data_IF_733007183089
#
_entry.id   IF_733007183089
#
_cell.length_a   1.000
_cell.length_b   1.000
_cell.length_c   1.000
_cell.angle_alpha   90.00
_cell.angle_beta   90.00
_cell.angle_gamma   90.00
#
_symmetry.space_group_name_H-M   'P 1'
#
loop_
_entity.id
_entity.type
_entity.pdbx_description
1 polymer ?
#
# COMPACT_ATOMS: atom_id res chain seq x y z
N UNK A 1 -1.65 -7.53 6.47
CA UNK A 1 -0.34 -8.53 6.36
C UNK A 1 0.51 -8.31 6.10
N UNK A 2 1.51 -7.22 6.14
CA UNK A 2 2.77 -6.85 6.65
C UNK A 2 2.96 -7.63 8.17
N UNK A 3 2.38 -6.82 8.93
CA UNK A 3 2.31 -7.54 10.25
C UNK A 3 2.38 -8.77 10.62
N UNK A 4 1.52 -10.40 10.39
CA UNK A 4 1.71 -11.44 10.90
C UNK A 4 2.88 -11.61 9.44
N UNK A 5 3.53 -11.66 8.38
CA UNK A 5 4.13 -11.50 7.53
C UNK A 5 5.62 -11.35 8.07
N UNK A 6 5.63 -10.55 8.53
CA UNK A 6 6.95 -10.26 9.41
C UNK A 6 7.24 -10.56 10.63
N UNK A 7 6.00 -10.91 11.78
CA UNK A 7 6.42 -11.84 12.72
C UNK A 7 7.10 -13.01 12.57
N UNK A 8 6.16 -14.13 11.00
CA UNK A 8 6.38 -15.38 10.80
C UNK A 8 7.69 -15.29 10.20
N UNK A 9 8.10 -14.31 9.03
CA UNK A 9 9.54 -14.76 8.45
C UNK A 9 10.31 -13.95 9.28
N UNK A 10 10.75 -12.93 9.72
CA UNK A 10 11.71 -11.43 10.36
C UNK A 10 11.58 -11.84 11.66
N UNK A 11 10.66 -12.73 12.30
CA UNK A 11 10.53 -13.15 13.93
C UNK A 11 10.44 -11.50 14.73
N UNK A 12 9.43 -10.36 13.52
CA UNK A 12 9.39 -9.36 14.74
C UNK A 12 7.93 -9.40 15.75
N UNK A 13 8.11 -8.37 16.46
CA UNK A 13 7.42 -8.94 17.61
C UNK A 13 5.95 -7.98 16.92
N UNK A 14 4.70 -8.44 17.04
CA UNK A 14 3.24 -8.35 17.35
C UNK A 14 3.19 -7.10 18.53
N UNK A 15 3.14 -5.83 18.13
CA UNK A 15 2.68 -4.74 18.92
C UNK A 15 1.37 -4.73 19.18
N UNK A 16 0.76 -4.90 20.43
CA UNK A 16 -0.66 -4.27 20.23
C UNK A 16 -1.25 -3.00 19.90
N UNK A 17 -0.31 -2.02 19.73
CA UNK A 17 -0.81 -0.94 19.16
C UNK A 17 -0.54 -0.61 18.00
N UNK A 18 -0.05 -1.56 17.31
CA UNK A 18 -0.05 -1.89 15.89
C UNK A 18 -1.18 -2.38 15.47
N UNK A 19 -1.98 -3.71 15.97
CA UNK A 19 -2.84 -3.94 16.39
C UNK A 19 -4.41 -3.52 16.23
N UNK A 20 -4.25 -2.75 17.09
CA UNK A 20 -5.60 -1.37 17.31
C UNK A 20 -5.54 -0.27 16.35
N UNK A 21 -4.24 0.02 15.69
CA UNK A 21 -3.87 0.96 14.79
C UNK A 21 -4.72 0.52 13.16
N UNK A 22 -4.27 -0.46 13.17
CA UNK A 22 -4.41 -1.64 12.19
C UNK A 22 -6.22 -1.27 12.14
N UNK A 23 -6.90 -1.70 13.11
CA UNK A 23 -8.44 -2.19 13.20
C UNK A 23 -9.33 -0.40 12.57
N UNK A 24 -8.48 0.30 13.53
CA UNK A 24 -8.58 1.74 13.15
C UNK A 24 -9.02 2.52 11.30
N UNK A 25 -7.31 1.58 10.93
CA UNK A 25 -7.26 2.07 9.18
C UNK A 25 -8.42 0.80 8.77
N UNK A 26 -8.62 0.20 9.14
CA UNK A 26 -9.52 -0.53 8.34
C UNK A 26 -11.01 -0.59 8.79
N UNK A 27 -11.24 0.09 9.28
CA UNK A 27 -12.46 0.69 9.66
C UNK A 27 -12.86 1.75 9.38
N UNK A 28 -11.48 3.14 9.43
CA UNK A 28 -12.05 4.09 8.45
C UNK A 28 -11.77 3.83 7.06
N UNK A 29 -10.90 3.03 5.97
CA UNK A 29 -11.10 2.64 4.80
C UNK A 29 -12.71 1.96 4.32
N UNK A 30 -12.91 1.12 5.24
CA UNK A 30 -14.33 0.77 5.01
C UNK A 30 -15.57 1.59 5.11
N UNK A 31 -14.98 2.68 5.95
CA UNK A 31 -16.30 3.61 5.94
C UNK A 31 -16.04 5.46 5.12
N UNK A 32 -15.04 5.35 4.35
CA UNK A 32 -14.36 5.69 3.30
C UNK A 32 -15.15 5.30 2.11
N UNK A 33 -15.17 4.27 1.56
CA UNK A 33 -15.65 3.11 0.72
C UNK A 33 -16.71 2.76 0.68
N UNK A 34 -17.85 3.01 2.04
CA UNK A 34 -18.98 2.45 2.42
C UNK A 34 -19.77 2.60 0.92
N UNK A 35 -20.42 3.24 0.61
CA UNK A 35 -21.14 3.53 -0.46
C UNK A 35 -20.77 2.50 -1.64
N UNK A 36 -19.69 2.71 -2.24
CA UNK A 36 -19.22 2.12 -3.16
C UNK A 36 -19.42 0.19 -2.94
N UNK A 37 -19.14 0.37 -1.57
CA UNK A 37 -19.45 -1.33 -1.12
C UNK A 37 -20.51 -1.99 -1.05
N UNK A 38 -21.83 -1.09 -0.49
CA UNK A 38 -23.08 -1.44 -0.52
C UNK A 38 -23.66 -1.28 -1.97
N UNK A 39 -23.36 -0.92 -3.06
CA UNK A 39 -23.71 -0.90 -4.40
C UNK A 39 -23.16 -1.78 -4.81
N UNK A 40 -21.89 -2.49 -4.33
CA UNK A 40 -21.43 -3.93 -4.93
C UNK A 40 -22.33 -5.33 -3.99
N UNK A 41 -23.29 -4.72 -3.24
CA UNK A 41 -23.45 -6.26 -2.86
C UNK A 41 -24.42 -7.66 -3.05
N UNK A 42 -24.97 -6.88 -4.38
CA UNK A 42 -26.01 -7.33 -5.21
C UNK A 42 -25.11 -7.94 -6.56
N UNK A 43 -23.88 -7.79 -6.97
CA UNK A 43 -23.14 -8.49 -8.09
C UNK A 43 -22.21 -9.98 -7.37
N UNK A 44 -22.65 -10.93 -7.79
CA UNK A 44 -22.03 -12.00 -7.79
C UNK A 44 -20.36 -12.21 -8.09
N UNK A 45 -20.09 -11.12 -8.53
CA UNK A 45 -18.54 -10.85 -9.07
C UNK A 45 -17.88 -10.15 -8.20
N UNK A 46 -18.13 -9.19 -6.89
CA UNK A 46 -17.54 -8.86 -6.37
C UNK A 46 -16.64 -9.78 -5.61
N UNK A 47 -17.72 -11.07 -5.30
CA UNK A 47 -17.08 -11.90 -4.45
C UNK A 47 -15.23 -12.77 -4.95
N UNK A 48 -15.23 -13.18 -6.34
CA UNK A 48 -13.99 -13.13 -7.08
C UNK A 48 -13.06 -11.76 -6.95
N UNK A 49 -13.58 -10.68 -7.26
CA UNK A 49 -13.10 -9.89 -7.11
C UNK A 49 -12.26 -9.38 -5.39
N UNK A 50 -12.97 -9.84 -4.02
CA UNK A 50 -12.39 -9.79 -2.96
C UNK A 50 -11.17 -10.56 -3.04
N UNK A 51 -11.31 -11.83 -3.62
CA UNK A 51 -10.43 -12.71 -3.22
C UNK A 51 -9.30 -12.67 -4.06
N UNK A 52 -9.12 -12.16 -5.14
CA UNK A 52 -8.32 -11.34 -5.85
C UNK A 52 -7.26 -10.34 -5.43
N UNK A 53 -8.33 -9.00 -4.78
CA UNK A 53 -7.41 -7.98 -4.55
C UNK A 53 -6.77 -8.62 -2.85
N UNK A 54 -7.53 -9.70 -2.21
CA UNK A 54 -6.52 -10.20 -0.70
C UNK A 54 -5.60 -10.85 -1.24
N UNK A 55 -5.58 -11.84 -2.63
CA UNK A 55 -4.01 -12.17 -3.08
C UNK A 55 -3.11 -11.31 -3.63
N UNK A 56 -3.77 -9.92 -3.98
CA UNK A 56 -2.46 -9.00 -4.46
C UNK A 56 -1.99 -8.33 -3.54
N UNK A 57 -3.19 -8.49 -2.40
CA UNK A 57 -2.15 -7.98 -1.31
C UNK A 57 -0.99 -9.06 -0.40
N UNK A 58 -1.69 -10.01 -0.25
CA UNK A 58 -0.79 -10.68 0.49
C UNK A 58 0.69 -11.65 -0.43
N UNK A 59 0.58 -11.28 -1.83
CA UNK A 59 1.92 -10.96 -2.54
C UNK A 59 3.11 -9.87 -2.64
N UNK A 60 1.81 -8.74 -2.66
CA UNK A 60 2.81 -7.31 -2.29
C UNK A 60 3.12 -7.62 -0.74
N UNK A 61 2.32 -8.20 0.37
CA UNK A 61 2.73 -8.58 1.81
C UNK A 61 4.61 -9.16 1.85
N UNK A 62 4.39 -10.37 0.50
CA UNK A 62 5.80 -11.22 0.33
C UNK A 62 6.52 -9.95 -0.11
N UNK A 63 6.28 -9.38 -0.57
CA UNK A 63 7.37 -8.50 -1.84
C UNK A 63 7.43 -7.45 -0.70
N UNK A 64 7.18 -7.14 0.12
CA UNK A 64 7.46 -6.02 1.51
C UNK A 64 8.55 -6.86 1.99
N UNK A 65 7.89 -8.13 2.62
CA UNK A 65 8.94 -8.80 3.63
C UNK A 65 10.91 -9.58 3.23
N UNK A 66 10.06 -9.49 1.79
CA UNK A 66 11.45 -9.73 1.28
C UNK A 66 12.56 -9.09 0.65
N UNK A 67 11.90 -7.92 0.57
CA UNK A 67 13.29 -6.66 0.01
C UNK A 67 13.29 -5.99 1.94
N UNK A 68 12.61 -6.28 2.76
CA UNK A 68 13.28 -5.59 4.25
C UNK A 68 14.13 -6.51 4.29
N UNK A 69 13.87 -8.08 3.92
CA UNK A 69 15.57 -8.94 4.43
C UNK A 69 16.54 -9.04 3.52
N UNK A 70 16.55 -8.94 1.91
CA UNK A 70 17.67 -8.30 0.92
C UNK A 70 17.98 -7.01 1.49
N UNK A 71 17.27 -5.87 2.21
CA UNK A 71 17.78 -4.87 2.64
C UNK A 71 19.10 -5.42 3.82
N UNK A 72 18.19 -6.20 4.29
CA UNK A 72 19.14 -7.32 5.86
C UNK A 72 20.54 -7.50 5.64
N UNK A 73 20.89 -7.68 4.29
CA UNK A 73 21.66 -8.44 3.72
C UNK A 73 22.71 -7.48 3.01
N UNK A 74 22.41 -5.96 3.27
CA UNK A 74 23.36 -4.96 2.44
C UNK A 74 23.04 -5.00 0.79
N UNK A 75 22.14 -5.79 0.24
CA UNK A 75 21.45 -5.28 -0.96
C UNK A 75 20.59 -3.99 -1.85
N UNK A 76 21.41 -3.56 -2.36
CA UNK A 76 21.08 -2.18 -2.68
C UNK A 76 20.03 -2.03 -3.32
N UNK A 77 19.06 -1.16 -2.79
CA UNK A 77 17.41 -1.07 -3.11
C UNK A 77 17.03 -1.10 -4.54
N UNK A 78 17.96 0.37 -5.40
CA UNK A 78 17.56 0.56 -6.82
C UNK A 78 17.95 -0.71 -7.52
N UNK A 79 18.63 -1.46 -7.54
CA UNK A 79 19.07 -3.02 -8.56
C UNK A 79 18.35 -3.96 -7.85
N UNK A 80 17.82 -4.17 -6.19
CA UNK A 80 17.12 -4.83 -6.27
C UNK A 80 15.30 -4.88 -6.40
N UNK A 81 15.30 -3.40 -6.88
CA UNK A 81 13.75 -2.95 -7.35
C UNK A 81 13.99 -2.61 -9.00
N UNK A 82 14.90 -3.04 -9.59
CA UNK A 82 15.03 -3.24 -11.45
C UNK A 82 14.52 -4.12 -11.79
N UNK A 83 15.50 -5.13 -11.08
CA UNK A 83 15.55 -6.77 -11.08
C UNK A 83 13.78 -7.20 -11.06
N UNK A 84 13.18 -6.46 -9.77
CA UNK A 84 11.71 -6.73 -9.44
C UNK A 84 10.67 -6.01 -10.61
N UNK A 85 10.55 -5.32 -10.90
CA UNK A 85 10.34 -4.51 -11.81
C UNK A 85 10.39 -4.85 -13.38
N UNK A 86 11.66 -5.31 -13.48
CA UNK A 86 12.10 -6.54 -14.75
C UNK A 86 11.30 -7.89 -14.92
N UNK A 87 11.50 -8.44 -13.73
CA UNK A 87 10.26 -9.54 -13.89
C UNK A 87 9.09 -9.19 -14.09
N UNK A 88 8.68 -8.38 -13.37
CA UNK A 88 7.34 -7.66 -13.02
C UNK A 88 6.73 -7.77 -14.36
N UNK A 89 6.86 -7.01 -15.04
CA UNK A 89 6.92 -6.62 -17.26
C UNK A 89 7.11 -7.84 -17.70
N UNK A 90 8.37 -8.35 -17.57
CA UNK A 90 7.70 -9.46 -18.52
C UNK A 90 6.92 -10.69 -17.93
N UNK A 91 6.48 -10.96 -16.39
CA UNK A 91 5.50 -12.06 -16.07
C UNK A 91 4.48 -11.36 -17.12
N UNK A 92 3.80 -9.85 -16.81
CA UNK A 92 2.71 -9.12 -17.14
C UNK A 92 2.61 -9.46 -18.40
N UNK A 93 3.73 -9.09 -19.42
CA UNK A 93 3.84 -9.36 -20.47
C UNK A 93 3.56 -10.50 -21.49
N UNK A 94 3.94 -12.10 -20.74
CA UNK A 94 3.49 -12.93 -21.08
C UNK A 94 2.22 -13.63 -20.65
N UNK A 95 2.02 -12.60 -19.75
CA UNK A 95 0.18 -13.12 -19.53
C UNK A 95 -0.77 -12.19 -19.98
N UNK A 96 -0.47 -11.02 -20.92
CA UNK A 96 -0.90 -10.35 -21.42
C UNK A 96 -0.81 -10.75 -23.18
N UNK A 97 -0.03 -11.73 -23.85
CA UNK A 97 0.07 -12.56 -24.76
C UNK A 97 -0.63 -13.91 -24.59
N UNK A 98 -0.79 -14.43 -23.37
CA UNK A 98 -1.19 -15.64 -23.51
C UNK A 98 -3.01 -15.41 -23.04
N UNK A 99 -3.49 -14.27 -23.13
CA UNK A 99 -4.90 -14.12 -22.38
C UNK A 99 -5.16 -13.14 -23.84
N UNK A 100 -4.36 -12.84 -25.06
CA UNK A 100 -4.67 -12.11 -26.50
C UNK A 100 -5.03 -11.06 -26.36
N UNK A 101 -4.81 -10.01 -25.18
CA UNK A 101 -5.29 -8.82 -25.05
C UNK A 101 -4.05 -8.09 -26.46
N UNK A 102 -5.00 -7.10 -26.83
CA UNK A 102 -4.39 -6.36 -27.85
C UNK A 102 -3.30 -5.70 -27.30
N UNK A 103 -2.41 -5.26 -28.28
CA UNK A 103 -1.10 -4.14 -27.58
C UNK A 103 -1.40 -3.22 -28.32
N UNK A 104 -2.22 -2.26 -28.09
CA UNK A 104 -2.83 -0.73 -28.58
C UNK A 104 -1.63 0.43 -28.39
N UNK A 105 -1.37 0.98 -29.02
CA UNK A 105 -0.63 1.79 -28.42
C UNK A 105 -1.09 2.83 -29.02
N UNK A 106 -1.35 3.85 -28.46
CA UNK A 106 -2.04 5.38 -28.96
C UNK A 106 -0.99 6.88 -29.41
N UNK A 107 -0.77 6.74 -30.47
CA UNK A 107 0.56 7.40 -30.47
C UNK A 107 -0.16 9.15 -30.11
N UNK A 108 -1.40 9.44 -29.60
CA UNK A 108 -1.37 10.83 -28.77
C UNK A 108 0.13 11.02 -28.28
N UNK A 109 0.43 12.40 -27.79
CA UNK A 109 1.21 12.88 -27.00
C UNK A 109 0.30 13.11 -25.19
N UNK A 110 -0.59 12.79 -25.50
CA UNK A 110 -1.05 13.01 -24.02
C UNK A 110 -0.96 11.33 -23.53
N UNK A 111 -1.50 10.37 -24.16
CA UNK A 111 -1.01 8.81 -23.86
C UNK A 111 0.37 8.61 -23.60
N UNK A 112 1.38 9.35 -24.55
CA UNK A 112 2.79 8.76 -24.30
C UNK A 112 3.35 9.47 -22.81
N UNK A 113 2.87 11.06 -22.39
CA UNK A 113 3.32 11.61 -21.45
C UNK A 113 2.75 11.00 -19.98
N UNK A 114 1.38 10.66 -20.48
CA UNK A 114 0.57 9.95 -19.17
C UNK A 114 1.44 8.89 -18.46
N UNK A 115 1.84 8.15 -19.53
CA UNK A 115 2.53 6.16 -19.66
C UNK A 115 3.99 6.66 -19.23
N UNK A 116 4.75 7.72 -19.73
CA UNK A 116 5.96 7.99 -19.31
C UNK A 116 5.73 8.60 -17.81
N UNK A 117 4.95 9.38 -17.31
CA UNK A 117 5.03 10.05 -15.92
C UNK A 117 4.79 8.90 -14.93
N UNK A 118 3.57 8.05 -15.07
CA UNK A 118 2.89 6.80 -14.34
C UNK A 118 4.57 5.44 -14.36
N UNK A 119 5.30 5.22 -15.39
CA UNK A 119 5.88 4.44 -15.20
C UNK A 119 7.47 5.04 -14.38
N UNK A 120 7.69 6.60 -14.78
CA UNK A 120 8.72 6.99 -14.35
C UNK A 120 8.35 7.48 -12.31
N UNK A 121 7.63 8.55 -12.18
CA UNK A 121 7.29 8.86 -11.25
C UNK A 121 6.45 7.92 -10.43
N UNK A 122 5.47 7.75 -11.12
CA UNK A 122 3.98 6.47 -10.27
C UNK A 122 4.80 5.29 -10.15
N UNK A 123 5.91 4.75 -10.85
CA UNK A 123 6.42 3.39 -9.97
C UNK A 123 7.77 3.48 -10.07
N UNK A 124 9.33 4.03 -10.80
CA UNK A 124 10.23 3.65 -10.30
C UNK A 124 10.65 4.49 -9.36
N UNK A 125 10.15 6.36 -9.54
CA UNK A 125 10.43 6.92 -8.02
C UNK A 125 9.82 6.79 -6.83
N UNK A 126 8.37 5.92 -7.36
CA UNK A 126 7.51 5.65 -6.30
C UNK A 126 8.27 4.71 -5.57
N UNK A 127 8.22 3.25 -5.82
CA UNK A 127 8.43 2.42 -5.46
C UNK A 127 10.37 1.85 -5.37
N UNK A 128 10.76 3.21 -5.95
CA UNK A 128 12.19 2.68 -4.93
C UNK A 128 12.04 3.65 -3.57
N UNK A 129 11.38 4.85 -3.41
CA UNK A 129 11.39 5.64 -2.23
C UNK A 129 10.38 4.60 -1.25
N UNK A 130 9.45 4.13 -1.79
CA UNK A 130 8.20 3.26 -0.58
C UNK A 130 9.22 2.18 -0.22
N UNK A 131 10.54 1.33 -0.95
CA UNK A 131 11.33 0.21 -0.49
C UNK A 131 12.56 0.65 0.21
N UNK A 132 13.31 2.09 -0.11
CA UNK A 132 14.00 2.54 0.98
C UNK A 132 13.31 3.12 2.47
N UNK A 133 12.29 3.10 2.47
CA UNK A 133 11.27 3.23 3.73
C UNK A 133 11.19 2.27 4.47
N UNK A 134 11.18 1.25 3.58
CA UNK A 134 10.83 -0.40 4.16
C UNK A 134 11.86 -0.75 5.13
N UNK A 135 13.14 -0.42 4.46
CA UNK A 135 14.05 -0.67 5.01
C UNK A 135 14.51 -0.03 6.08
N UNK A 136 14.27 1.57 6.53
CA UNK A 136 15.00 2.42 7.47
C UNK A 136 13.70 2.24 8.57
N UNK A 137 12.44 1.69 8.44
CA UNK A 137 11.87 1.87 9.87
C UNK A 137 11.01 0.43 9.31
N UNK A 138 10.86 -0.35 8.50
CA UNK A 138 10.42 -1.73 8.38
C UNK A 138 9.28 -1.79 7.64
N UNK A 139 8.98 -2.84 7.57
CA UNK A 139 7.74 -3.02 6.45
C UNK A 139 6.11 -2.78 7.12
N UNK A 140 6.28 -3.02 8.48
CA UNK A 140 4.67 -2.67 9.23
C UNK A 140 4.71 -1.47 9.19
N UNK A 141 5.61 -0.56 9.88
CA UNK A 141 5.55 0.78 9.50
C UNK A 141 5.24 1.53 8.39
N UNK A 142 5.84 0.99 7.65
CA UNK A 142 5.88 1.58 5.62
C UNK A 142 4.22 1.34 5.65
N UNK A 143 4.03 0.19 5.81
CA UNK A 143 2.60 0.22 5.25
C UNK A 143 1.32 1.03 5.97
N UNK A 144 1.74 1.81 6.93
CA UNK A 144 0.91 2.79 7.25
C UNK A 144 1.04 4.18 6.60
N UNK A 145 2.37 4.23 5.76
CA UNK A 145 2.53 5.19 5.10
C UNK A 145 1.36 5.62 3.75
N UNK A 146 0.78 4.11 3.55
CA UNK A 146 -0.15 3.45 2.34
C UNK A 146 -1.47 4.44 2.79
N UNK A 147 -1.63 4.46 4.26
CA UNK A 147 -2.63 5.23 4.92
C UNK A 147 -3.20 6.93 3.90
N UNK A 148 -1.86 7.39 4.09
CA UNK A 148 -2.20 8.58 3.09
C UNK A 148 -2.40 8.10 1.79
N UNK A 149 -2.96 7.48 1.41
CA UNK A 149 -3.08 7.33 0.06
C UNK A 149 -4.43 7.47 -0.39
N UNK A 150 -5.95 7.33 0.55
CA UNK A 150 -7.16 7.71 0.20
C UNK A 150 -6.85 9.12 0.30
N UNK A 151 -6.08 9.84 1.16
CA UNK A 151 -6.49 11.12 1.92
C UNK A 151 -6.31 11.44 0.23
N UNK A 152 -4.91 11.86 -0.44
CA UNK A 152 -4.01 12.10 -1.68
C UNK A 152 -4.82 11.91 -2.64
N UNK A 153 -5.76 10.98 -2.80
CA UNK A 153 -6.53 10.03 -3.65
C UNK A 153 -7.77 10.95 -3.99
N UNK A 154 -8.57 11.32 -2.47
CA UNK A 154 -9.88 11.96 -2.39
C UNK A 154 -9.61 13.90 -2.39
N UNK A 155 -8.37 14.38 -2.20
CA UNK A 155 -8.27 15.49 -2.32
C UNK A 155 -7.60 15.49 -4.11
N UNK A 156 -7.33 15.04 -4.56
CA UNK A 156 -7.04 14.90 -6.09
C UNK A 156 -8.33 14.49 -6.41
N UNK A 157 -9.32 13.79 -6.39
CA UNK A 157 -10.48 13.92 -7.03
C UNK A 157 -11.81 15.13 -6.78
N UNK A 158 -11.44 15.64 -5.32
CA UNK A 158 -11.89 16.95 -5.12
C UNK A 158 -11.62 17.97 -5.95
N UNK A 159 -10.26 18.26 -6.36
CA UNK A 159 -9.98 19.37 -7.52
C UNK A 159 -10.62 19.06 -8.88
N UNK A 160 -10.14 17.68 -9.12
CA UNK A 160 -10.38 17.63 -10.44
C UNK A 160 -11.50 16.93 -11.28
N UNK A 161 -12.28 15.56 -10.11
CA UNK A 161 -13.40 15.38 -10.26
C UNK A 161 -14.60 15.82 -9.42
N UNK A 162 -14.76 16.86 -9.24
CA UNK A 162 -16.20 17.57 -8.06
C UNK A 162 -16.37 16.54 -6.95
N UNK A 163 -15.61 15.06 -6.76
CA UNK A 163 -15.61 14.19 -5.46
C UNK A 163 -16.55 15.85 -4.18
N UNK A 164 -17.59 14.77 -4.01
CA UNK A 164 -18.34 15.51 -2.71
C UNK A 164 -18.21 14.85 -1.72
N UNK A 165 -17.63 15.40 -0.52
CA UNK A 165 -17.09 14.97 0.40
C UNK A 165 -18.63 14.53 1.15
N UNK A 166 -18.59 13.27 1.91
CA UNK A 166 -20.05 12.73 2.62
C UNK A 166 -19.50 12.90 4.29
N UNK A 167 -20.13 13.01 5.30
CA UNK A 167 -20.20 12.42 6.34
C UNK A 167 -19.67 11.70 7.11
N UNK A 168 -19.70 10.18 6.17
CA UNK A 168 -19.08 9.04 6.18
C UNK A 168 -17.96 8.92 6.10
N UNK A 169 -17.84 9.35 4.75
CA UNK A 169 -15.78 9.66 4.47
C UNK A 169 -14.92 10.80 5.00
N UNK A 170 -15.67 11.78 5.35
CA UNK A 170 -14.72 12.47 6.45
C UNK A 170 -14.73 11.84 8.08
N UNK A 171 -15.34 11.23 8.33
CA UNK A 171 -15.42 10.44 9.64
C UNK A 171 -14.39 9.48 9.29
N UNK A 172 -14.66 8.45 8.31
CA UNK A 172 -13.15 7.50 8.04
C UNK A 172 -12.08 7.91 8.12
N UNK A 173 -11.93 8.99 7.22
CA UNK A 173 -10.75 10.08 7.09
C UNK A 173 -10.24 9.93 8.49
N UNK A 174 -10.80 10.41 9.50
CA UNK A 174 -10.67 10.84 11.19
C UNK A 174 -9.80 9.75 11.45
N UNK A 175 -10.92 8.50 11.49
CA UNK A 175 -10.42 6.94 12.11
C UNK A 175 -9.13 6.73 11.23
N UNK A 176 -8.92 6.72 10.09
CA UNK A 176 -7.69 6.70 9.85
C UNK A 176 -6.35 6.84 9.94
N UNK A 177 -6.88 8.60 10.12
CA UNK A 177 -5.62 9.45 10.49
C UNK A 177 -5.07 9.64 12.01
N UNK A 178 -6.41 8.72 12.74
CA UNK A 178 -6.20 8.67 14.39
C UNK A 178 -5.78 7.36 14.30
N UNK A 179 -5.47 6.02 13.53
CA UNK A 179 -5.35 5.01 13.14
C UNK A 179 -4.18 4.98 13.04
N UNK A 180 -2.95 6.11 12.16
CA UNK A 180 -1.81 5.80 11.69
C UNK A 180 -1.23 6.60 12.94
N UNK A 181 -1.59 7.62 13.51
CA UNK A 181 -0.98 8.59 15.00
C UNK A 181 -0.83 7.09 16.10
N UNK A 182 -1.37 6.37 16.39
CA UNK A 182 -1.44 5.39 17.00
C UNK A 182 -0.07 4.58 16.64
N UNK A 183 -0.02 4.22 16.23
CA UNK A 183 0.88 3.38 15.32
C UNK A 183 2.47 3.91 15.23
N UNK A 184 2.58 5.37 14.52
CA UNK A 184 4.01 6.21 14.51
C UNK A 184 4.08 6.59 15.86
N UNK A 185 3.15 6.85 16.95
CA UNK A 185 3.67 7.26 18.32
C UNK A 185 4.44 6.68 18.91
N UNK A 186 5.63 6.87 18.95
CA UNK A 186 7.21 5.98 19.95
C UNK A 186 6.19 6.04 21.26
N UNK A 187 6.73 4.67 22.00
CA UNK A 187 6.26 4.53 23.25
C UNK A 187 7.50 5.36 23.82
N UNK A 188 6.59 5.66 24.90
CA UNK A 188 6.70 6.97 26.24
C UNK A 188 8.43 6.09 26.44
N UNK A 189 9.72 6.59 26.35
CA UNK A 189 11.12 5.48 27.41
C UNK A 189 10.48 5.01 29.10
N UNK A 190 10.72 3.85 29.07
CA UNK A 190 10.81 3.52 30.42
C UNK A 190 11.41 4.21 31.17
N UNK A 191 11.20 5.33 32.10
CA UNK A 191 11.86 5.83 33.33
C UNK A 191 12.42 4.86 33.57
N UNK A 192 14.15 4.66 33.32
CA UNK A 192 15.12 3.97 34.83
C UNK A 192 15.37 4.69 35.65
N UNK A 193 14.32 4.63 36.66
CA UNK A 193 14.53 4.85 37.90
C UNK A 193 15.86 4.07 38.13
N UNK A 194 16.88 5.48 38.39
CA UNK A 194 18.21 4.62 38.82
C UNK A 194 17.85 4.44 40.25
N UNK A 195 17.88 3.23 41.00
CA UNK A 195 18.44 3.10 42.30
C UNK A 195 19.57 3.20 42.73
N UNK A 196 19.67 5.08 43.08
CA UNK A 196 21.01 4.87 44.12
C UNK A 196 19.97 5.42 45.28
#
# INVERSE_FOLDING_TARGET
MNIVNGALFLGQSIKARVLVGAMFGISGIAAIFWSELTSLENDSSAWQGLWMCLGATFLASIGNILSARNQRHDLPVVQTNAWGMTYGALIMGIYALYTGVPFDYDPTISYSLSLIYLSVFGSIFAFGSYLTLIGRIGADKTAYAAVLFPVIALSISTLFEDYRWTLVAIFGLALVLFGNYLVLKKPARPVVTALE
#
